data_IF_630599567553
#
_entry.id   IF_630599567553
#
_cell.length_a   1.000
_cell.length_b   1.000
_cell.length_c   1.000
_cell.angle_alpha   90.00
_cell.angle_beta   90.00
_cell.angle_gamma   90.00
#
_symmetry.space_group_name_H-M   'P 1'
#
loop_
_entity.id
_entity.type
_entity.pdbx_description
1 polymer ?
#
# COMPACT_ATOMS: atom_id res chain seq x y z
N UNK A 1 -29.66 -10.79 61.04
CA UNK A 1 -29.52 -9.62 59.91
C UNK A 1 -28.07 -10.11 59.11
N UNK A 2 -28.27 -10.91 57.88
CA UNK A 2 -27.34 -11.56 56.94
C UNK A 2 -27.12 -10.38 55.84
N UNK A 3 -25.83 -9.76 56.46
CA UNK A 3 -25.10 -9.07 54.96
C UNK A 3 -24.49 -10.02 53.83
N UNK A 4 -25.33 -9.70 52.88
CA UNK A 4 -25.40 -10.33 51.88
C UNK A 4 -24.21 -9.87 50.98
N UNK A 5 -23.12 -10.17 50.70
CA UNK A 5 -21.82 -9.99 50.22
C UNK A 5 -22.31 -9.58 48.56
N UNK A 6 -21.96 -8.59 48.39
CA UNK A 6 -21.58 -8.10 46.79
C UNK A 6 -20.84 -8.68 46.27
N UNK A 7 -20.66 -10.09 45.01
CA UNK A 7 -19.63 -10.53 44.34
C UNK A 7 -19.21 -9.59 43.51
N UNK A 8 -18.12 -9.36 43.56
CA UNK A 8 -17.42 -8.03 42.84
C UNK A 8 -17.39 -8.85 41.56
N UNK A 9 -17.88 -8.75 40.48
CA UNK A 9 -17.70 -9.16 38.92
C UNK A 9 -17.07 -8.57 38.23
N UNK A 10 -15.59 -9.22 37.77
CA UNK A 10 -14.62 -8.29 37.03
C UNK A 10 -14.84 -9.03 35.72
N UNK A 11 -15.37 -7.91 35.24
CA UNK A 11 -15.69 -7.81 33.45
C UNK A 11 -14.61 -7.46 32.69
N UNK A 12 -14.21 -8.49 31.88
CA UNK A 12 -13.56 -7.96 30.79
C UNK A 12 -13.69 -7.08 29.58
N UNK A 13 -13.37 -6.08 29.26
CA UNK A 13 -13.31 -5.13 27.58
C UNK A 13 -13.54 -6.63 26.58
N UNK A 14 -14.45 -6.52 25.86
CA UNK A 14 -14.12 -7.07 24.32
C UNK A 14 -14.65 -6.41 23.24
N UNK A 15 -14.68 -4.83 23.33
CA UNK A 15 -15.03 -3.96 22.40
C UNK A 15 -14.23 -4.08 21.36
N UNK A 16 -15.34 -4.08 20.14
CA UNK A 16 -14.71 -3.92 18.86
C UNK A 16 -14.52 -2.67 17.92
N UNK A 17 -13.23 -2.48 17.60
CA UNK A 17 -12.87 -0.92 17.90
C UNK A 17 -12.49 -1.00 16.30
N UNK A 18 -12.48 0.25 15.46
CA UNK A 18 -11.84 0.47 14.04
C UNK A 18 -10.99 0.17 13.85
N UNK A 19 -10.02 -0.29 12.83
CA UNK A 19 -8.83 -0.44 12.55
C UNK A 19 -8.47 0.63 12.75
N UNK A 20 -7.11 0.93 13.34
CA UNK A 20 -6.01 2.17 13.33
C UNK A 20 -6.05 2.72 12.63
N UNK A 21 -5.26 2.48 11.50
CA UNK A 21 -5.42 3.33 9.91
C UNK A 21 -6.71 3.69 9.35
N UNK A 22 -7.33 3.46 9.23
CA UNK A 22 -9.13 3.30 8.55
C UNK A 22 -10.21 4.36 9.14
N UNK A 23 -10.37 5.61 8.53
CA UNK A 23 -11.17 6.25 8.96
C UNK A 23 -12.69 6.35 7.62
N UNK A 24 -13.68 7.02 8.32
CA UNK A 24 -15.21 6.58 8.23
C UNK A 24 -16.04 7.46 8.20
N UNK A 25 -16.76 7.42 7.93
CA UNK A 25 -18.73 7.86 8.90
C UNK A 25 -19.20 6.57 8.53
N UNK A 26 -19.76 6.36 9.61
CA UNK A 26 -20.86 5.01 9.74
C UNK A 26 -21.26 5.39 9.12
N UNK A 27 -22.53 4.58 7.84
CA UNK A 27 -23.11 4.45 7.14
C UNK A 27 -24.68 3.50 7.15
N UNK A 28 -24.75 2.35 7.67
CA UNK A 28 -25.37 1.62 8.36
C UNK A 28 -25.06 1.07 9.52
N UNK A 29 -25.79 0.78 10.36
CA UNK A 29 -25.52 -0.21 11.83
C UNK A 29 -27.13 -1.41 11.37
N UNK A 30 -26.62 -2.46 11.88
CA UNK A 30 -27.61 -3.63 11.96
C UNK A 30 -27.96 -3.93 13.07
N UNK A 31 -28.83 -4.11 14.10
CA UNK A 31 -29.16 -4.71 15.08
C UNK A 31 -29.79 -6.09 14.98
N UNK A 32 -29.76 -7.34 14.81
CA UNK A 32 -30.76 -8.22 14.95
C UNK A 32 -30.62 -9.82 15.89
N UNK A 33 -31.48 -10.58 15.70
CA UNK A 33 -31.02 -11.97 16.51
C UNK A 33 -30.46 -12.85 15.58
N UNK A 34 -29.69 -13.67 16.26
CA UNK A 34 -29.19 -14.87 15.11
C UNK A 34 -30.10 -16.05 15.78
N UNK A 35 -30.49 -17.27 14.61
CA UNK A 35 -31.01 -18.50 14.62
C UNK A 35 -30.98 -19.05 16.22
N UNK A 36 -29.47 -19.11 17.36
CA UNK A 36 -29.91 -19.11 18.29
C UNK A 36 -30.20 -18.29 19.38
N UNK A 37 -30.80 -17.30 19.12
CA UNK A 37 -31.56 -16.07 19.76
C UNK A 37 -30.21 -15.25 20.86
N UNK A 38 -29.08 -15.24 20.01
CA UNK A 38 -28.28 -14.48 20.65
C UNK A 38 -28.59 -13.01 19.84
N UNK A 39 -27.83 -11.72 20.39
CA UNK A 39 -27.82 -10.63 19.20
C UNK A 39 -26.84 -10.70 18.69
N UNK A 40 -26.48 -10.34 17.66
CA UNK A 40 -25.43 -9.52 16.85
C UNK A 40 -25.53 -8.02 16.63
N UNK A 41 -24.61 -7.12 15.88
CA UNK A 41 -24.74 -5.79 15.38
C UNK A 41 -23.73 -6.11 13.82
N UNK A 42 -24.15 -5.43 13.19
CA UNK A 42 -23.04 -5.21 12.04
C UNK A 42 -22.86 -3.90 11.62
N UNK A 43 -21.76 -3.13 11.94
CA UNK A 43 -21.79 -1.67 11.51
C UNK A 43 -20.67 -1.63 9.98
N UNK A 44 -21.64 -0.80 9.02
CA UNK A 44 -20.76 -0.55 7.93
C UNK A 44 -20.33 1.02 7.83
N UNK A 45 -19.02 1.02 7.69
CA UNK A 45 -18.53 2.41 7.58
C UNK A 45 -18.16 2.47 6.09
N UNK A 46 -18.08 3.88 5.55
CA UNK A 46 -18.17 4.14 4.25
C UNK A 46 -16.80 5.33 4.72
N UNK A 47 -16.22 5.53 3.66
CA UNK A 47 -15.07 6.41 3.07
C UNK A 47 -15.11 6.49 2.03
N UNK A 48 -14.56 8.26 1.60
CA UNK A 48 -14.79 8.90 0.11
C UNK A 48 -13.20 9.22 -0.30
N UNK A 49 -13.21 8.19 -0.90
CA UNK A 49 -11.48 8.00 -1.50
C UNK A 49 -11.28 9.05 -2.93
N UNK A 50 -10.55 10.49 -2.35
CA UNK A 50 -10.41 11.32 -3.55
C UNK A 50 -8.85 10.43 -4.49
N UNK A 51 -8.89 10.80 -5.89
CA UNK A 51 -7.83 10.06 -6.28
C UNK A 51 -6.62 10.79 -6.08
N UNK A 52 -5.51 10.32 -5.67
CA UNK A 52 -4.01 10.73 -5.43
C UNK A 52 -3.04 10.02 -5.63
N UNK A 53 -1.73 10.72 -5.36
CA UNK A 53 -0.23 10.30 -5.79
C UNK A 53 0.27 9.01 -5.49
N UNK A 54 -0.11 7.74 -6.72
CA UNK A 54 0.42 6.31 -6.20
C UNK A 54 -1.01 5.62 -6.42
N UNK A 55 -2.39 6.24 -6.51
CA UNK A 55 -3.47 5.42 -6.92
C UNK A 55 -3.23 4.60 -7.70
N UNK A 56 -3.75 3.81 -8.12
CA UNK A 56 -3.52 2.94 -9.63
C UNK A 56 -4.86 2.94 -10.34
N UNK A 57 -4.61 3.12 -11.52
CA UNK A 57 -5.48 2.90 -12.72
C UNK A 57 -5.18 2.05 -13.75
N UNK A 58 -5.92 1.82 -14.82
CA UNK A 58 -5.72 0.64 -16.26
C UNK A 58 -6.49 1.25 -16.86
N UNK A 59 -5.80 0.80 -18.30
CA UNK A 59 -6.59 0.91 -19.55
C UNK A 59 -7.21 -0.15 -19.70
N UNK A 60 -8.29 -0.45 -20.67
CA UNK A 60 -8.80 -1.77 -20.77
C UNK A 60 -7.70 -2.96 -21.68
N UNK A 61 -6.60 -1.99 -22.02
CA UNK A 61 -5.70 -2.91 -22.38
C UNK A 61 -4.05 -3.19 -22.19
N UNK A 62 -4.66 -3.39 -20.32
CA UNK A 62 -3.71 -4.26 -19.82
C UNK A 62 -2.64 -2.98 -19.13
N UNK A 63 -2.72 -1.83 -19.73
CA UNK A 63 -1.81 -0.87 -19.41
C UNK A 63 -1.95 -0.45 -18.04
N UNK A 64 -1.26 -0.98 -17.10
CA UNK A 64 -1.76 -0.70 -15.45
C UNK A 64 -0.56 0.46 -14.93
N UNK A 65 -0.74 1.96 -14.46
CA UNK A 65 -0.02 2.74 -13.90
C UNK A 65 -0.34 3.10 -13.03
N UNK A 66 0.04 3.75 -12.16
CA UNK A 66 0.01 5.33 -10.75
C UNK A 66 -0.01 6.42 -10.90
N UNK A 67 -0.93 7.47 -10.60
CA UNK A 67 -0.21 8.33 -10.52
C UNK A 67 0.72 8.95 -9.81
N UNK A 68 1.50 9.55 -11.20
CA UNK A 68 3.01 9.73 -10.63
C UNK A 68 3.16 11.25 -10.08
N UNK A 69 2.20 12.43 -10.41
CA UNK A 69 2.24 14.13 -10.23
C UNK A 69 0.46 14.06 -11.01
N UNK A 70 0.34 14.89 -10.22
CA UNK A 70 -1.00 16.02 -10.46
C UNK A 70 -0.94 17.01 -10.88
N UNK A 71 -1.16 17.88 -11.97
CA UNK A 71 -1.35 19.31 -12.20
C UNK A 71 -2.12 19.95 -12.16
N UNK A 72 -2.26 21.49 -11.88
CA UNK A 72 -3.86 22.00 -12.36
C UNK A 72 -3.83 21.90 -14.09
N UNK A 73 -5.06 22.34 -13.72
CA UNK A 73 -5.46 22.97 -15.43
C UNK A 73 -4.40 24.40 -16.42
N UNK A 74 -4.06 24.81 -15.25
CA UNK A 74 -3.28 25.92 -15.38
C UNK A 74 -1.86 25.24 -16.35
N UNK A 75 -1.10 24.45 -15.69
CA UNK A 75 -0.02 23.98 -16.04
C UNK A 75 -0.29 23.06 -16.84
N UNK A 76 -1.11 22.68 -17.16
CA UNK A 76 -0.89 21.70 -18.46
C UNK A 76 -1.09 21.79 -19.94
N UNK A 77 -0.81 21.19 -20.54
CA UNK A 77 -0.64 21.37 -22.11
C UNK A 77 -1.86 21.51 -22.87
N UNK A 78 -2.66 22.37 -23.60
CA UNK A 78 -3.97 22.16 -24.52
C UNK A 78 -3.44 22.43 -25.89
N UNK A 79 -4.73 21.70 -26.34
CA UNK A 79 -5.25 22.05 -27.48
C UNK A 79 -5.53 23.18 -28.09
N UNK A 80 -5.32 23.67 -29.70
CA UNK A 80 -6.29 24.52 -30.68
C UNK A 80 -7.39 25.16 -29.80
N UNK A 81 -7.90 23.83 -29.58
CA UNK A 81 -9.67 24.22 -29.16
C UNK A 81 -9.75 24.35 -27.70
N UNK A 82 -8.69 24.58 -27.07
CA UNK A 82 -9.20 24.63 -25.26
C UNK A 82 -8.91 23.33 -24.79
N UNK A 83 -8.99 21.78 -25.36
CA UNK A 83 -9.15 20.77 -24.81
C UNK A 83 -7.83 20.30 -23.86
N UNK A 84 -7.56 20.01 -22.62
CA UNK A 84 -6.71 19.86 -21.38
C UNK A 84 -6.99 18.70 -21.66
N UNK A 85 -5.85 17.63 -21.49
CA UNK A 85 -5.71 16.04 -20.72
C UNK A 85 -6.21 15.96 -19.66
N UNK A 86 -6.94 14.71 -19.35
CA UNK A 86 -7.13 14.43 -17.93
C UNK A 86 -5.79 13.18 -17.73
N UNK A 87 -5.61 12.68 -18.22
CA UNK A 87 -4.22 11.47 -18.28
C UNK A 87 -3.19 11.68 -19.39
N UNK A 88 -1.68 12.13 -18.90
CA UNK A 88 -1.39 12.21 -20.03
C UNK A 88 -0.35 10.07 -19.47
N UNK A 89 0.06 9.87 -20.66
CA UNK A 89 0.59 8.44 -20.72
C UNK A 89 2.04 8.95 -21.04
N UNK A 90 3.26 8.06 -20.85
CA UNK A 90 4.33 8.16 -21.44
C UNK A 90 4.51 7.21 -22.32
N UNK A 91 5.04 7.99 -23.83
CA UNK A 91 5.19 7.25 -25.12
C UNK A 91 5.60 5.98 -24.91
N UNK A 92 6.75 5.77 -24.50
CA UNK A 92 7.72 4.60 -24.00
C UNK A 92 7.07 3.39 -23.88
N UNK A 93 5.92 3.22 -23.03
CA UNK A 93 5.05 2.20 -22.46
C UNK A 93 3.99 1.80 -23.61
N UNK A 94 3.91 2.30 -24.99
CA UNK A 94 3.06 1.59 -26.20
C UNK A 94 3.97 0.82 -27.09
N UNK A 95 5.19 0.96 -27.44
CA UNK A 95 6.03 0.44 -28.73
C UNK A 95 6.17 -1.11 -27.90
N UNK A 96 7.03 -1.02 -26.32
CA UNK A 96 7.01 -1.82 -25.67
C UNK A 96 6.32 -3.50 -25.86
N UNK A 97 5.25 -3.17 -25.35
CA UNK A 97 4.07 -3.47 -24.92
C UNK A 97 2.87 -4.06 -26.22
N UNK A 98 3.20 -3.61 -27.55
CA UNK A 98 2.40 -3.90 -28.63
C UNK A 98 0.75 -3.48 -28.64
N UNK A 99 0.66 -2.90 -27.48
CA UNK A 99 -0.87 -2.74 -27.60
C UNK A 99 -1.24 -1.46 -28.66
N UNK A 100 -1.28 -1.80 -29.50
CA UNK A 100 -2.04 -1.22 -31.13
C UNK A 100 -3.04 -0.87 -30.85
N UNK A 101 -4.54 -1.82 -29.90
CA UNK A 101 -5.62 -1.80 -29.82
C UNK A 101 -5.86 -0.01 -28.52
N UNK A 102 -5.28 0.01 -28.03
CA UNK A 102 -4.92 1.64 -27.22
C UNK A 102 -5.41 2.69 -27.84
N UNK A 103 -4.44 2.71 -29.13
CA UNK A 103 -4.48 3.58 -30.32
C UNK A 103 -5.42 3.86 -31.11
N UNK A 104 -6.11 2.52 -31.67
CA UNK A 104 -7.22 2.72 -32.22
C UNK A 104 -8.71 2.39 -31.66
N UNK A 105 -8.53 2.47 -30.30
CA UNK A 105 -9.56 3.05 -29.50
C UNK A 105 -9.59 4.50 -29.06
N UNK A 106 -8.27 5.01 -28.61
CA UNK A 106 -8.18 6.41 -28.87
C UNK A 106 -9.00 7.43 -30.12
N UNK A 107 -8.38 6.34 -30.98
CA UNK A 107 -8.91 7.27 -32.70
C UNK A 107 -10.41 7.14 -32.61
N UNK A 108 -10.87 5.80 -32.67
CA UNK A 108 -12.28 6.13 -32.63
C UNK A 108 -13.48 6.56 -31.93
N UNK A 109 -12.54 6.31 -30.14
CA UNK A 109 -13.58 7.59 -29.40
C UNK A 109 -13.36 8.77 -29.52
N UNK A 110 -12.27 9.67 -30.50
CA UNK A 110 -12.22 10.95 -31.19
C UNK A 110 -13.47 10.85 -32.11
N UNK A 111 -13.49 10.05 -32.69
CA UNK A 111 -14.06 10.33 -33.68
C UNK A 111 -15.95 10.06 -33.14
N UNK A 112 -15.80 9.02 -32.47
CA UNK A 112 -17.41 8.97 -31.75
C UNK A 112 -17.79 10.23 -30.83
N UNK A 113 -17.33 11.07 -30.43
CA UNK A 113 -17.31 12.05 -29.33
C UNK A 113 -17.88 13.39 -29.90
N UNK A 114 -17.12 13.25 -31.47
CA UNK A 114 -17.37 14.31 -32.22
C UNK A 114 -18.58 14.19 -33.10
N UNK A 115 -18.58 12.87 -33.50
CA UNK A 115 -20.06 12.56 -34.54
C UNK A 115 -20.83 12.30 -33.36
N UNK A 116 -21.21 12.29 -32.27
CA UNK A 116 -22.33 11.67 -31.34
C UNK A 116 -22.85 10.41 -31.59
N UNK A 117 -22.07 9.52 -32.02
CA UNK A 117 -22.48 8.21 -32.10
C UNK A 117 -21.40 7.39 -31.57
N UNK A 118 -22.19 6.10 -30.77
CA UNK A 118 -21.16 5.01 -30.30
C UNK A 118 -20.58 4.48 -31.81
N UNK A 119 -19.18 4.23 -31.34
CA UNK A 119 -18.57 3.49 -32.27
C UNK A 119 -18.81 1.84 -31.69
N UNK A 120 -18.56 1.00 -33.26
CA UNK A 120 -18.53 -0.09 -32.29
C UNK A 120 -17.13 -0.85 -32.36
N UNK A 121 -16.67 -1.77 -31.36
CA UNK A 121 -15.19 -1.73 -31.27
C UNK A 121 -15.71 -3.51 -31.32
N UNK A 122 -16.35 -4.18 -31.54
CA UNK A 122 -16.50 -5.73 -31.49
C UNK A 122 -15.51 -6.22 -31.85
N UNK A 123 -14.47 -7.62 -31.38
CA UNK A 123 -13.89 -8.07 -32.16
C UNK A 123 -14.36 -8.64 -33.67
N UNK A 124 -13.71 -8.83 -35.09
CA UNK A 124 -13.92 -9.11 -36.25
C UNK A 124 -14.91 -8.12 -36.83
N UNK A 125 -15.45 -7.33 -36.24
CA UNK A 125 -15.90 -5.94 -37.32
C UNK A 125 -15.49 -5.45 -38.40
N UNK A 126 -16.06 -5.10 -39.69
CA UNK A 126 -15.86 -4.79 -40.83
C UNK A 126 -14.66 -3.29 -40.85
N UNK A 127 -14.83 -2.63 -39.74
CA UNK A 127 -14.41 -1.33 -39.68
C UNK A 127 -12.81 -1.43 -39.53
N UNK A 128 -11.91 -0.62 -40.55
CA UNK A 128 -11.07 -0.81 -40.81
C UNK A 128 -10.34 1.16 -39.86
N UNK A 129 -9.22 1.00 -39.50
CA UNK A 129 -8.25 2.05 -39.06
C UNK A 129 -8.20 2.72 -39.89
N UNK A 130 -8.23 2.69 -41.75
CA UNK A 130 -8.34 3.67 -42.52
C UNK A 130 -10.07 4.28 -42.54
N UNK A 131 -10.91 3.15 -42.63
CA UNK A 131 -12.07 4.13 -43.01
C UNK A 131 -12.45 5.22 -41.29
N UNK A 132 -11.75 4.98 -40.25
CA UNK A 132 -12.10 6.00 -39.04
C UNK A 132 -11.21 7.28 -39.21
N UNK A 133 -9.90 7.14 -39.95
CA UNK A 133 -9.21 7.94 -40.63
C UNK A 133 -9.53 8.77 -41.45
N UNK A 134 -10.17 8.57 -41.97
CA UNK A 134 -11.13 9.09 -43.48
C UNK A 134 -12.38 9.66 -42.13
N UNK A 135 -13.17 9.49 -41.80
CA UNK A 135 -13.71 9.91 -41.07
C UNK A 135 -13.70 11.41 -40.07
N UNK A 136 -12.38 10.85 -39.01
CA UNK A 136 -11.55 12.05 -38.62
C UNK A 136 -11.27 13.16 -39.58
N UNK A 137 -10.83 13.38 -40.75
CA UNK A 137 -10.52 14.18 -41.75
C UNK A 137 -11.49 14.80 -42.28
N UNK A 138 -12.77 14.24 -42.29
CA UNK A 138 -14.04 14.80 -42.49
C UNK A 138 -14.17 15.62 -41.38
N UNK A 139 -14.06 15.28 -40.78
CA UNK A 139 -14.42 16.19 -39.03
C UNK A 139 -13.60 17.35 -39.16
N UNK A 140 -12.44 17.60 -39.76
CA UNK A 140 -11.42 18.74 -39.86
C UNK A 140 -10.34 18.36 -38.84
N UNK A 141 -10.10 17.38 -38.33
CA UNK A 141 -8.82 16.86 -37.16
C UNK A 141 -7.94 16.47 -38.20
N UNK A 142 -6.93 15.97 -37.98
CA UNK A 142 -5.32 14.73 -38.47
C UNK A 142 -5.92 13.85 -38.70
N UNK A 143 -5.52 13.15 -39.55
CA UNK A 143 -5.99 11.31 -40.03
C UNK A 143 -5.49 10.81 -39.11
N UNK A 144 -4.39 10.88 -38.28
CA UNK A 144 -3.82 10.24 -37.01
C UNK A 144 -4.25 10.72 -35.70
N UNK A 145 -4.83 11.82 -35.52
CA UNK A 145 -5.54 11.76 -34.34
C UNK A 145 -4.34 12.71 -33.43
N UNK A 146 -3.22 12.87 -34.32
CA UNK A 146 -2.06 13.82 -33.80
C UNK A 146 -2.74 15.68 -34.13
N UNK A 147 -2.37 16.34 -32.83
CA UNK A 147 -2.77 17.57 -32.83
C UNK A 147 -1.17 18.58 -32.30
N UNK A 148 -1.82 19.44 -32.45
CA UNK A 148 -0.65 20.98 -31.76
C UNK A 148 -1.20 21.00 -30.96
N UNK A 149 0.00 20.82 -30.30
CA UNK A 149 -0.58 21.37 -28.70
C UNK A 149 0.33 22.56 -28.19
N UNK A 150 -0.03 23.45 -26.60
CA UNK A 150 0.72 24.10 -26.31
C UNK A 150 1.01 24.27 -25.30
N UNK A 151 2.22 24.53 -24.68
CA UNK A 151 2.81 23.73 -22.90
C UNK A 151 2.11 25.35 -21.99
N UNK A 152 1.84 24.39 -21.08
CA UNK A 152 0.90 25.01 -20.02
C UNK A 152 2.09 26.49 -19.15
N UNK A 153 2.84 26.50 -19.52
CA UNK A 153 3.70 26.87 -18.55
C UNK A 153 4.68 28.03 -19.95
N UNK A 154 4.83 27.96 -20.09
CA UNK A 154 5.50 28.70 -21.48
C UNK A 154 4.60 29.56 -22.76
N UNK A 155 3.37 28.84 -22.59
CA UNK A 155 2.48 29.23 -24.18
C UNK A 155 3.15 29.13 -25.77
N UNK A 156 4.27 28.39 -25.20
CA UNK A 156 4.48 28.17 -26.61
C UNK A 156 4.13 26.76 -27.35
N UNK A 157 4.18 26.55 -28.60
CA UNK A 157 3.53 25.15 -29.20
C UNK A 157 4.69 24.27 -28.75
N UNK A 158 4.17 23.14 -28.77
CA UNK A 158 4.95 21.85 -28.42
C UNK A 158 5.11 20.86 -30.15
N UNK A 159 6.51 20.99 -30.53
CA UNK A 159 6.98 20.40 -31.58
C UNK A 159 7.84 18.93 -31.47
N UNK A 160 7.26 17.84 -31.37
CA UNK A 160 5.91 17.60 -32.58
C UNK A 160 4.95 17.21 -32.09
N UNK A 161 3.92 17.75 -32.62
CA UNK A 161 2.41 17.07 -32.82
C UNK A 161 2.20 15.93 -31.99
N UNK A 162 1.17 16.11 -31.02
CA UNK A 162 0.83 14.97 -29.76
C UNK A 162 -0.20 14.52 -30.25
N UNK A 163 -0.48 12.81 -29.98
CA UNK A 163 -1.67 12.24 -30.02
C UNK A 163 -2.85 12.40 -29.05
N UNK A 164 -3.35 12.69 -29.13
CA UNK A 164 -4.46 12.63 -27.78
C UNK A 164 -6.17 12.66 -28.45
N UNK A 165 -6.48 12.05 -27.39
CA UNK A 165 -7.83 11.62 -28.04
C UNK A 165 -8.45 10.92 -26.69
N UNK A 166 -10.06 10.75 -26.06
CA UNK A 166 -10.29 9.98 -25.43
C UNK A 166 -10.41 8.24 -25.41
N UNK A 167 -9.52 8.11 -24.02
CA UNK A 167 -9.43 6.50 -24.01
C UNK A 167 -10.21 6.29 -22.64
N UNK A 168 -10.82 4.70 -22.93
CA UNK A 168 -12.02 4.50 -21.64
C UNK A 168 -10.65 4.06 -20.26
N UNK A 169 -10.30 4.75 -19.15
CA UNK A 169 -10.09 4.03 -18.08
C UNK A 169 -10.35 3.62 -16.60
N UNK A 170 -10.18 2.82 -16.20
CA UNK A 170 -10.41 2.59 -15.11
C UNK A 170 -9.55 2.18 -13.47
N UNK A 171 -10.56 2.85 -12.87
CA UNK A 171 -9.45 3.05 -11.43
C UNK A 171 -9.48 1.67 -10.92
N UNK A 172 -8.44 1.37 -9.83
CA UNK A 172 -8.52 0.01 -9.45
C UNK A 172 -8.92 0.25 -7.70
N UNK A 173 -8.69 -0.72 -7.32
CA UNK A 173 -8.85 -1.05 -5.67
C UNK A 173 -7.56 -0.88 -5.14
N UNK A 174 -6.36 -0.69 -5.98
CA UNK A 174 -5.50 -0.09 -5.04
C UNK A 174 -4.73 1.24 -4.83
N UNK A 175 -4.95 1.14 -3.76
CA UNK A 175 -4.71 2.59 -3.55
C UNK A 175 -3.72 2.84 -2.44
N UNK A 176 -3.31 4.36 -2.47
CA UNK A 176 -1.90 4.17 -1.45
C UNK A 176 -2.03 4.59 -0.04
N UNK A 177 -2.89 4.86 0.22
CA UNK A 177 -3.72 5.22 1.94
C UNK A 177 -3.66 3.53 2.44
N UNK A 178 -3.99 2.43 1.12
CA UNK A 178 -3.97 1.27 2.17
C UNK A 178 -2.65 0.34 1.71
N UNK A 179 -1.73 1.31 1.19
CA UNK A 179 -0.62 0.39 1.36
C UNK A 179 0.15 1.29 2.44
N UNK A 180 0.35 2.67 2.58
CA UNK A 180 1.30 2.99 3.45
C UNK A 180 1.02 2.18 5.12
N UNK A 181 2.68 2.34 5.45
CA UNK A 181 2.63 1.61 6.70
C UNK A 181 3.60 1.92 7.57
N UNK A 182 4.20 2.24 8.55
CA UNK A 182 5.06 2.76 9.08
C UNK A 182 4.92 2.39 10.93
N UNK A 183 6.11 1.75 11.23
CA UNK A 183 6.17 1.64 12.69
C UNK A 183 7.43 2.12 13.50
N UNK A 184 7.41 2.54 14.39
CA UNK A 184 8.55 2.94 15.42
C UNK A 184 8.73 1.98 16.67
N UNK A 185 7.82 2.05 17.42
CA UNK A 185 7.50 0.80 18.23
C UNK A 185 6.14 0.12 18.61
N UNK A 186 5.86 -0.99 19.10
CA UNK A 186 4.91 -1.72 19.10
C UNK A 186 5.00 -2.93 19.68
N UNK A 187 3.28 -3.47 19.34
CA UNK A 187 3.40 -4.76 20.76
C UNK A 187 4.22 -5.96 19.82
N UNK A 188 4.98 -6.77 20.37
CA UNK A 188 5.65 -8.22 20.08
C UNK A 188 4.38 -9.41 20.65
N UNK A 189 5.50 -10.47 20.14
CA UNK A 189 4.54 -11.38 20.08
C UNK A 189 4.86 -12.07 21.33
N UNK A 190 4.19 -13.38 22.02
CA UNK A 190 4.23 -13.49 23.51
C UNK A 190 5.69 -14.27 23.88
N UNK A 191 5.32 -15.24 22.46
CA UNK A 191 6.66 -16.50 22.11
C UNK A 191 8.50 -15.74 21.77
N UNK A 192 8.51 -15.45 20.97
CA UNK A 192 9.69 -14.63 20.31
C UNK A 192 9.84 -13.29 20.98
N UNK A 193 8.99 -12.50 21.42
CA UNK A 193 9.32 -11.31 21.75
C UNK A 193 9.58 -10.38 20.66
N UNK A 194 9.41 -10.69 19.22
CA UNK A 194 9.85 -10.09 18.02
C UNK A 194 8.44 -9.59 17.67
N UNK A 195 8.32 -8.26 16.81
CA UNK A 195 7.34 -7.35 16.22
C UNK A 195 6.31 -8.05 15.22
N UNK A 196 5.10 -8.19 15.74
CA UNK A 196 3.77 -8.89 15.12
C UNK A 196 3.47 -8.58 13.79
N UNK A 197 3.49 -9.38 12.91
CA UNK A 197 2.90 -9.45 11.58
C UNK A 197 2.20 -8.62 11.30
N UNK A 198 1.53 -8.00 9.98
CA UNK A 198 0.67 -7.23 9.43
C UNK A 198 0.06 -5.95 10.09
N UNK A 199 -0.48 -5.12 8.96
CA UNK A 199 -0.65 -3.98 9.30
C UNK A 199 -1.20 -3.37 10.06
N UNK A 200 -2.49 -4.51 9.90
CA UNK A 200 -4.23 -4.67 11.59
C UNK A 200 -3.59 -4.38 12.82
N UNK A 201 -2.59 -5.11 12.71
CA UNK A 201 -1.70 -4.97 14.02
C UNK A 201 -0.73 -4.36 14.67
N UNK A 202 -0.41 -3.19 13.97
CA UNK A 202 1.13 -2.51 13.76
C UNK A 202 1.80 -3.29 13.63
N UNK A 203 1.94 -4.42 12.80
CA UNK A 203 3.29 -4.97 12.52
C UNK A 203 4.49 -4.37 12.01
N UNK A 204 5.51 -5.32 12.54
CA UNK A 204 6.82 -4.73 11.50
C UNK A 204 6.92 -5.49 10.11
N UNK A 205 7.67 -4.20 9.14
CA UNK A 205 8.43 -5.07 8.30
C UNK A 205 9.73 -6.00 8.34
N UNK A 206 9.27 -7.61 7.74
CA UNK A 206 10.80 -8.59 7.83
C UNK A 206 11.83 -7.79 7.30
N UNK A 207 12.85 -8.04 8.10
CA UNK A 207 13.87 -8.15 7.56
C UNK A 207 14.69 -9.71 7.66
N UNK A 208 14.70 -10.11 6.34
CA UNK A 208 14.78 -11.28 5.91
C UNK A 208 16.36 -12.15 5.75
N UNK A 209 16.59 -12.88 4.95
CA UNK A 209 18.43 -13.61 5.20
C UNK A 209 18.79 -12.39 3.49
N UNK A 210 17.97 -12.42 2.72
CA UNK A 210 18.05 -11.38 1.02
C UNK A 210 18.55 -9.95 1.92
N UNK A 211 17.65 -9.61 2.98
CA UNK A 211 18.02 -8.20 3.40
C UNK A 211 19.20 -8.05 4.14
N UNK A 212 19.54 -9.34 4.95
CA UNK A 212 21.01 -9.33 5.69
C UNK A 212 22.01 -9.55 4.90
N UNK A 213 21.94 -10.54 3.90
CA UNK A 213 23.07 -10.60 3.03
C UNK A 213 23.60 -9.01 1.53
N UNK A 214 22.66 -8.19 1.54
CA UNK A 214 22.54 -7.10 1.03
C UNK A 214 23.75 -5.82 2.00
N UNK A 215 23.06 -6.24 3.35
CA UNK A 215 23.98 -5.15 4.59
C UNK A 215 25.10 -5.77 4.43
N UNK A 216 25.27 -7.52 4.48
CA UNK A 216 27.34 -7.63 4.64
C UNK A 216 27.84 -7.40 3.15
N UNK A 217 27.28 -7.84 2.09
CA UNK A 217 27.88 -7.71 0.70
C UNK A 217 28.41 -5.64 1.26
N UNK A 218 27.64 -5.09 1.61
CA UNK A 218 27.91 -3.43 1.56
C UNK A 218 29.05 -3.40 3.02
N UNK A 219 29.10 -4.21 3.55
CA UNK A 219 29.85 -3.84 4.57
C UNK A 219 29.73 -3.43 6.37
N UNK A 220 28.57 -3.41 5.97
CA UNK A 220 27.25 -2.24 7.02
C UNK A 220 27.24 -3.22 8.50
N UNK A 221 28.35 -3.40 8.89
CA UNK A 221 28.51 -4.31 10.29
C UNK A 221 27.23 -3.68 11.75
N UNK A 222 27.78 -2.25 11.77
CA UNK A 222 26.97 -1.55 12.65
C UNK A 222 25.47 -1.56 12.51
N UNK A 223 25.49 -1.43 10.89
CA UNK A 223 23.33 -1.21 10.95
C UNK A 223 22.89 -2.55 10.97
N UNK A 224 23.86 -3.56 10.50
CA UNK A 224 23.27 -5.12 10.86
C UNK A 224 23.21 -5.38 12.27
N UNK A 225 23.83 -5.36 13.27
CA UNK A 225 23.71 -5.11 14.09
C UNK A 225 22.78 -4.35 15.16
N UNK A 226 22.43 -3.02 14.68
CA UNK A 226 21.23 -2.02 15.10
C UNK A 226 20.09 -2.99 15.01
N UNK A 227 19.73 -3.38 13.25
CA UNK A 227 18.38 -3.46 12.73
C UNK A 227 18.57 -4.98 13.12
N UNK A 228 19.19 -6.20 13.45
CA UNK A 228 18.62 -7.26 13.70
C UNK A 228 18.61 -7.75 14.79
N UNK A 229 19.46 -6.69 15.83
CA UNK A 229 19.67 -6.42 17.30
C UNK A 229 18.48 -5.79 18.43
N UNK A 230 19.37 -4.74 17.92
CA UNK A 230 18.72 -3.40 18.76
C UNK A 230 17.34 -3.31 18.63
N UNK A 231 17.14 -3.01 17.49
CA UNK A 231 15.36 -2.69 17.07
C UNK A 231 14.52 -3.71 17.39
N UNK A 232 14.70 -5.42 17.49
CA UNK A 232 13.80 -6.36 17.93
C UNK A 232 13.69 -7.21 18.68
N UNK A 233 14.78 -8.07 19.20
CA UNK A 233 14.76 -8.93 20.12
C UNK A 233 15.14 -8.89 21.09
N UNK A 234 16.37 -7.63 20.94
CA UNK A 234 17.49 -7.51 22.14
C UNK A 234 17.11 -7.94 23.59
N UNK A 235 17.59 -9.01 24.23
CA UNK A 235 17.70 -9.53 25.43
C UNK A 235 18.92 -9.48 26.32
N UNK A 236 18.71 -9.33 27.83
CA UNK A 236 19.78 -9.22 28.59
C UNK A 236 19.99 -10.39 29.35
N UNK A 237 21.02 -11.33 29.29
CA UNK A 237 20.98 -12.66 30.38
C UNK A 237 22.61 -12.49 31.29
N UNK A 238 22.00 -13.23 32.07
CA UNK A 238 23.38 -13.28 32.88
C UNK A 238 23.97 -14.83 33.10
N UNK A 239 25.31 -14.81 32.66
CA UNK A 239 25.77 -16.78 32.54
C UNK A 239 26.69 -16.40 33.96
N UNK A 240 26.70 -18.07 34.38
CA UNK A 240 27.39 -18.19 35.14
C UNK A 240 29.02 -18.33 35.12
N UNK A 241 29.89 -17.84 34.99
CA UNK A 241 31.63 -18.02 34.47
C UNK A 241 31.81 -19.61 34.15
N UNK A 242 31.70 -20.23 35.32
CA UNK A 242 31.96 -21.58 35.61
C UNK A 242 31.39 -22.96 34.93
N UNK A 243 29.87 -22.74 34.91
CA UNK A 243 28.99 -23.72 34.33
C UNK A 243 28.57 -23.60 32.64
N UNK A 244 28.58 -21.67 32.65
CA UNK A 244 27.96 -21.36 30.95
C UNK A 244 26.38 -20.89 31.06
N UNK A 245 25.76 -21.87 31.68
CA UNK A 245 24.40 -21.83 31.85
C UNK A 245 23.87 -20.25 32.33
N UNK A 246 22.39 -20.11 32.06
CA UNK A 246 21.81 -18.82 32.19
C UNK A 246 21.20 -19.16 34.03
N UNK A 247 21.83 -17.82 34.45
CA UNK A 247 21.27 -17.11 35.97
C UNK A 247 20.40 -17.25 35.79
N UNK A 248 19.40 -17.40 37.07
CA UNK A 248 17.72 -16.76 37.30
C UNK A 248 18.13 -15.49 38.32
N UNK A 249 17.19 -14.23 38.09
CA UNK A 249 17.45 -13.48 38.85
C UNK A 249 16.12 -13.38 39.93
N UNK A 250 16.23 -13.74 41.03
CA UNK A 250 15.63 -13.95 42.55
C UNK A 250 15.02 -12.53 42.73
N UNK A 251 13.86 -11.85 43.36
CA UNK A 251 13.12 -10.75 43.85
C UNK A 251 14.22 -10.12 44.05
N UNK A 252 14.97 -10.60 44.94
CA UNK A 252 15.83 -9.68 46.02
C UNK A 252 16.90 -9.08 45.22
N UNK A 253 17.39 -9.17 43.35
CA UNK A 253 18.38 -9.05 42.79
C UNK A 253 19.85 -9.70 43.18
N UNK A 254 19.18 -11.25 43.96
CA UNK A 254 20.57 -12.47 43.48
C UNK A 254 20.22 -13.01 42.36
N UNK A 255 21.22 -12.91 41.77
CA UNK A 255 21.70 -13.97 40.55
C UNK A 255 22.13 -15.51 41.14
N UNK A 256 21.14 -16.29 40.86
CA UNK A 256 21.27 -17.62 41.21
C UNK A 256 21.61 -18.46 39.90
N UNK A 257 22.53 -19.22 39.78
CA UNK A 257 22.90 -20.32 39.11
C UNK A 257 21.98 -21.75 39.74
N UNK A 258 21.49 -22.40 38.96
CA UNK A 258 20.45 -23.72 39.40
C UNK A 258 21.45 -24.80 39.46
N UNK A 259 22.76 -24.96 39.11
CA UNK A 259 23.30 -25.83 39.11
C UNK A 259 24.70 -25.82 40.03
N UNK A 260 25.36 -24.42 40.15
CA UNK A 260 26.38 -23.94 40.94
C UNK A 260 26.01 -23.42 42.63
N UNK A 261 24.46 -23.95 42.95
CA UNK A 261 24.04 -23.15 44.21
C UNK A 261 24.33 -23.91 45.06
N UNK A 262 24.51 -25.11 45.01
CA UNK A 262 24.95 -26.27 46.00
C UNK A 262 26.15 -26.10 46.53
N UNK A 263 26.85 -25.96 45.72
CA UNK A 263 28.83 -26.28 46.16
C UNK A 263 29.46 -24.78 47.10
N UNK A 264 29.46 -24.47 48.20
CA UNK A 264 30.25 -23.31 49.06
C UNK A 264 31.68 -22.88 48.26
N UNK A 265 32.22 -24.19 47.77
CA UNK A 265 33.81 -23.15 46.96
C UNK A 265 33.68 -23.09 45.96
N UNK A 266 32.67 -22.86 45.18
CA UNK A 266 32.83 -22.18 43.37
C UNK A 266 33.02 -20.21 43.51
N UNK A 267 33.57 -19.77 43.13
CA UNK A 267 33.00 -18.65 42.79
C UNK A 267 31.80 -18.17 41.99
N UNK A 268 31.17 -17.47 42.78
CA UNK A 268 29.84 -16.86 41.77
C UNK A 268 29.68 -15.78 41.32
N UNK A 269 30.88 -15.51 40.03
CA UNK A 269 30.73 -14.69 39.14
C UNK A 269 29.98 -14.74 38.43
N UNK A 270 29.34 -13.79 37.55
CA UNK A 270 28.14 -13.76 36.64
C UNK A 270 28.92 -12.98 35.43
N UNK A 271 28.83 -13.35 34.27
CA UNK A 271 29.10 -12.00 32.80
C UNK A 271 27.41 -11.96 32.52
N UNK A 272 27.49 -10.47 32.41
CA UNK A 272 26.04 -9.79 31.97
C UNK A 272 26.40 -10.28 30.32
N UNK A 273 25.77 -11.43 29.38
CA UNK A 273 25.45 -11.26 27.85
C UNK A 273 24.00 -10.51 27.40
N UNK A 274 24.68 -9.91 26.23
CA UNK A 274 23.15 -9.37 25.42
C UNK A 274 22.91 -10.33 24.08
N UNK A 275 22.32 -10.86 24.09
CA UNK A 275 21.46 -11.94 23.15
C UNK A 275 20.12 -11.17 22.23
#
# INVERSE_FOLDING_TARGET
VGLTQAVRVTKRDSSLRMRANESGVVDRVLVTTNSHGFKFCKVRVRNIRVPQIGDKFSSRHGQKGTIGMTYRQEDMPWTVEGVVPDIIVNPHAIPSRMTIGQLVECLMGKVSSKAGSEADATAFAEVTVDDVSKVLHKIGYQRHGNEAIYSGHTGRMICPRVFIGPTFYQRLKHLVDDKIHARARGKVTQLTRQPMEGRAREGGLRMGEMERDCLIAHGAANFLRDRFFANSDAYRVFVCDECGLFAVAEKDKKLMCMRCKDNPNRRKTFSQVCL
#
